data_IF_516368342278
#
_entry.id   IF_516368342278
#
_cell.length_a   1.000
_cell.length_b   1.000
_cell.length_c   1.000
_cell.angle_alpha   90.00
_cell.angle_beta   90.00
_cell.angle_gamma   90.00
#
_symmetry.space_group_name_H-M   'P 1'
#
loop_
_entity.id
_entity.type
_entity.pdbx_description
1 polymer ?
#
# COMPACT_ATOMS: atom_id res chain seq x y z
N UNK A 1 23.24 -14.35 -20.39
CA UNK A 1 21.65 -14.78 -19.59
C UNK A 1 22.08 -13.88 -18.25
N UNK A 2 22.73 -12.94 -17.72
CA UNK A 2 22.53 -11.83 -16.99
C UNK A 2 21.78 -11.00 -17.14
N UNK A 3 21.07 -10.55 -18.57
CA UNK A 3 20.15 -9.38 -19.03
C UNK A 3 19.18 -10.47 -18.73
N UNK A 4 18.22 -11.39 -18.65
CA UNK A 4 17.09 -11.80 -18.43
C UNK A 4 16.43 -11.85 -17.06
N UNK A 5 17.50 -12.06 -16.15
CA UNK A 5 17.60 -12.00 -14.62
C UNK A 5 17.15 -10.79 -14.18
N UNK A 6 17.85 -9.65 -14.53
CA UNK A 6 17.80 -8.35 -14.48
C UNK A 6 16.79 -7.63 -15.06
N UNK A 7 15.74 -8.02 -16.24
CA UNK A 7 15.31 -7.99 -16.80
C UNK A 7 13.56 -8.23 -16.01
N UNK A 8 13.75 -9.62 -15.86
CA UNK A 8 12.39 -10.12 -14.67
C UNK A 8 12.80 -9.35 -13.23
N UNK A 9 13.47 -8.97 -12.53
CA UNK A 9 13.75 -8.18 -11.59
C UNK A 9 12.97 -6.30 -11.45
N UNK A 10 13.32 -6.14 -12.59
CA UNK A 10 12.57 -4.67 -12.73
C UNK A 10 11.60 -4.82 -13.42
N UNK A 11 10.72 -5.98 -14.07
CA UNK A 11 9.63 -5.98 -14.20
C UNK A 11 8.77 -6.77 -13.40
N UNK A 12 9.37 -7.71 -12.11
CA UNK A 12 8.64 -7.63 -10.68
C UNK A 12 8.68 -6.62 -9.57
N UNK A 13 9.48 -6.05 -9.89
CA UNK A 13 9.58 -4.35 -9.29
C UNK A 13 8.64 -3.46 -9.60
N UNK A 14 8.20 -3.40 -11.02
CA UNK A 14 7.52 -2.40 -11.40
C UNK A 14 5.50 -3.06 -11.43
N UNK A 15 5.67 -4.25 -11.15
CA UNK A 15 4.40 -4.70 -10.81
C UNK A 15 4.05 -4.15 -9.27
N UNK A 16 4.89 -4.68 -8.61
CA UNK A 16 4.87 -4.35 -6.70
C UNK A 16 4.54 -2.75 -6.74
N UNK A 17 5.66 -2.01 -7.29
CA UNK A 17 5.55 -0.78 -7.18
C UNK A 17 3.88 -0.06 -7.79
N UNK A 18 3.37 -0.55 -8.70
CA UNK A 18 2.26 -0.07 -9.32
C UNK A 18 0.88 -0.78 -8.69
N UNK A 19 1.11 -2.23 -7.95
CA UNK A 19 -0.16 -2.49 -7.37
C UNK A 19 -0.12 -1.80 -6.08
N UNK A 20 1.32 -1.20 -5.22
CA UNK A 20 1.24 -0.38 -4.07
C UNK A 20 0.67 0.53 -4.27
N UNK A 21 1.11 1.44 -5.13
CA UNK A 21 0.64 2.77 -5.35
C UNK A 21 -0.71 3.05 -5.80
N UNK A 22 -1.62 2.26 -6.37
CA UNK A 22 -2.46 2.07 -6.95
C UNK A 22 -3.94 1.55 -5.92
N UNK A 23 -3.66 0.59 -4.67
CA UNK A 23 -4.14 0.51 -3.21
C UNK A 23 -4.06 1.40 -2.81
N UNK A 24 -2.72 2.44 -2.55
CA UNK A 24 -2.63 3.68 -1.66
C UNK A 24 -3.41 4.63 -2.10
N UNK A 25 -3.62 5.23 -3.16
CA UNK A 25 -3.75 5.96 -3.56
C UNK A 25 -5.64 5.50 -3.74
N UNK A 26 -6.03 4.20 -4.12
CA UNK A 26 -7.13 4.19 -3.63
C UNK A 26 -8.24 4.45 -2.23
N UNK A 27 -6.94 4.48 -1.13
CA UNK A 27 -7.18 4.41 -0.02
C UNK A 27 -7.20 6.16 0.46
N UNK A 28 -6.28 6.81 -0.33
CA UNK A 28 -6.58 8.64 -0.79
C UNK A 28 -7.72 8.54 -0.63
N UNK A 29 -7.90 8.69 -2.13
CA UNK A 29 -9.34 9.16 -2.91
C UNK A 29 -10.70 8.33 -1.94
N UNK A 30 -10.85 7.23 -1.46
CA UNK A 30 -11.62 7.04 -0.83
C UNK A 30 -11.85 7.87 0.69
N UNK A 31 -10.97 8.31 1.56
CA UNK A 31 -10.99 9.17 2.95
C UNK A 31 -11.30 10.04 2.14
N UNK A 32 -10.85 11.36 1.25
CA UNK A 32 -10.52 12.47 1.15
C UNK A 32 -11.78 12.75 -0.28
N UNK A 33 -12.24 11.90 -0.69
CA UNK A 33 -12.63 12.31 -2.47
C UNK A 33 -14.54 11.54 -2.00
N UNK A 34 -14.44 10.72 -0.99
CA UNK A 34 -15.83 9.70 -0.98
C UNK A 34 -16.42 10.26 0.41
N UNK A 35 -15.28 10.12 1.12
CA UNK A 35 -15.73 10.36 2.53
C UNK A 35 -15.68 12.07 2.87
N UNK A 36 -15.06 12.68 2.11
CA UNK A 36 -14.87 14.01 2.36
C UNK A 36 -14.09 14.39 3.55
N UNK A 37 -13.30 13.43 4.38
CA UNK A 37 -12.91 13.65 5.74
C UNK A 37 -11.59 14.58 5.57
N UNK A 38 -11.53 15.13 4.63
CA UNK A 38 -10.03 16.04 4.49
C UNK A 38 -8.86 15.95 5.17
N UNK A 39 -8.34 14.44 4.45
CA UNK A 39 -7.14 14.04 5.07
C UNK A 39 -6.04 14.67 4.61
N UNK A 40 -5.05 14.62 5.77
CA UNK A 40 -3.92 15.26 6.08
C UNK A 40 -3.22 14.26 5.58
N UNK A 41 -2.72 14.58 4.28
CA UNK A 41 -1.45 13.39 3.60
C UNK A 41 -0.40 13.95 2.92
N UNK A 42 1.03 13.43 2.72
CA UNK A 42 2.20 14.20 2.09
C UNK A 42 2.55 13.19 1.27
N UNK A 43 2.43 13.58 -0.27
CA UNK A 43 3.32 12.90 -1.28
C UNK A 43 4.29 13.48 -2.05
N UNK A 44 5.35 12.57 -1.85
CA UNK A 44 6.27 12.69 -3.06
C UNK A 44 7.02 11.74 -3.54
N UNK A 45 8.33 12.00 -4.11
CA UNK A 45 8.63 10.95 -4.94
C UNK A 45 8.86 9.72 -4.14
N UNK A 46 8.43 8.45 -4.44
CA UNK A 46 8.54 7.42 -3.73
C UNK A 46 8.48 7.21 -1.98
N UNK A 47 7.35 8.34 -1.58
CA UNK A 47 7.02 8.93 -0.25
C UNK A 47 5.29 8.69 -0.09
N UNK A 48 5.02 8.26 0.47
CA UNK A 48 3.53 8.89 0.85
C UNK A 48 2.68 8.18 2.18
N UNK A 49 2.60 9.85 3.08
CA UNK A 49 2.70 9.18 4.16
C UNK A 49 0.52 9.91 4.62
N UNK A 50 -0.16 9.21 5.02
CA UNK A 50 -1.52 9.37 6.06
C UNK A 50 -1.35 9.92 7.66
N UNK A 51 -2.12 11.16 8.02
CA UNK A 51 -2.11 11.21 9.38
C UNK A 51 -3.55 11.30 9.39
N UNK A 52 -3.65 10.97 10.46
CA UNK A 52 -5.55 11.09 11.17
C UNK A 52 -5.51 11.72 12.47
N UNK A 53 -4.69 12.01 13.06
CA UNK A 53 -4.50 12.64 13.96
C UNK A 53 -5.43 14.33 13.87
N UNK A 54 -6.11 14.24 15.26
CA UNK A 54 -6.81 15.18 15.25
C UNK A 54 -8.75 15.06 14.27
N UNK A 55 -8.77 14.07 13.74
CA UNK A 55 -10.41 13.52 13.31
C UNK A 55 -11.30 13.18 15.09
N UNK A 56 -12.35 13.48 14.18
CA UNK A 56 -13.00 12.96 15.56
C UNK A 56 -13.45 11.63 15.76
N UNK A 57 -14.10 10.84 16.50
CA UNK A 57 -14.23 9.23 16.93
C UNK A 57 -15.20 8.54 15.67
N UNK A 58 -16.21 9.74 14.69
CA UNK A 58 -16.88 9.17 14.02
C UNK A 58 -16.14 9.24 12.80
N UNK A 59 -15.44 9.82 12.44
CA UNK A 59 -14.55 10.18 11.46
C UNK A 59 -13.50 9.33 11.16
N UNK A 60 -12.97 8.99 12.19
CA UNK A 60 -11.97 7.65 12.46
C UNK A 60 -12.69 6.38 12.33
N UNK A 61 -13.65 6.29 12.85
CA UNK A 61 -14.90 4.92 12.51
C UNK A 61 -14.76 4.50 10.93
N UNK A 62 -15.62 5.78 10.07
CA UNK A 62 -15.92 5.60 9.23
C UNK A 62 -14.38 5.66 7.99
N UNK A 63 -13.23 6.64 8.29
CA UNK A 63 -11.96 6.49 7.38
C UNK A 63 -11.20 4.32 8.05
N UNK A 64 -12.22 4.07 9.06
CA UNK A 64 -11.23 2.27 9.38
C UNK A 64 -11.89 1.49 8.38
N UNK A 65 -13.61 1.68 8.18
CA UNK A 65 -13.31 0.89 6.87
C UNK A 65 -12.46 0.92 5.79
N UNK A 66 -12.38 2.10 5.17
CA UNK A 66 -11.08 1.90 4.23
C UNK A 66 -9.93 1.42 4.36
N UNK A 67 -8.84 2.05 5.59
CA UNK A 67 -7.78 1.57 5.85
C UNK A 67 -7.45 -0.17 6.48
N UNK A 68 -8.78 -0.39 7.13
CA UNK A 68 -8.73 -2.02 7.16
C UNK A 68 -8.70 -2.72 5.46
N UNK A 69 -9.68 -2.18 4.75
CA UNK A 69 -9.69 -2.38 3.43
C UNK A 69 -8.38 -2.71 2.39
N UNK A 70 -7.46 -1.24 2.63
CA UNK A 70 -6.34 -1.28 2.13
C UNK A 70 -5.33 -2.18 3.05
N UNK A 71 -5.27 -2.49 3.92
CA UNK A 71 -4.94 -3.49 4.95
C UNK A 71 -4.88 -5.05 4.35
N UNK A 72 -6.10 -5.12 4.19
CA UNK A 72 -6.30 -6.63 3.56
C UNK A 72 -5.94 -6.53 2.60
N UNK A 73 -6.08 -5.80 1.22
CA UNK A 73 -5.45 -5.98 0.21
C UNK A 73 -3.94 -5.83 0.27
N UNK A 74 -3.33 -5.26 0.83
CA UNK A 74 -1.80 -5.42 0.61
C UNK A 74 -1.53 -6.54 1.69
N UNK A 75 -2.43 -7.37 2.24
CA UNK A 75 -1.84 -8.63 2.64
C UNK A 75 -2.30 -9.48 1.62
N UNK A 76 -3.54 -9.74 0.81
CA UNK A 76 -3.75 -10.55 -0.22
C UNK A 76 -3.03 -10.41 -1.34
N UNK A 77 -1.91 -8.84 -1.59
CA UNK A 77 -1.30 -8.69 -2.93
C UNK A 77 0.22 -9.73 -2.32
N UNK A 78 0.50 -9.42 -0.98
CA UNK A 78 1.66 -10.35 -0.65
C UNK A 78 1.72 -11.58 -0.95
N UNK A 79 0.15 -12.16 -0.47
CA UNK A 79 -0.03 -13.83 -0.35
C UNK A 79 -0.30 -14.00 -2.14
N UNK A 80 -0.30 -13.19 -2.79
CA UNK A 80 -0.60 -13.71 -3.97
C UNK A 80 1.21 -13.46 -4.99
N UNK A 81 1.97 -12.78 -4.32
CA UNK A 81 3.70 -12.64 -4.74
C UNK A 81 3.91 -13.70 -4.09
N UNK A 82 4.08 -13.86 -2.66
CA UNK A 82 4.24 -15.15 -2.38
C UNK A 82 4.06 -16.76 -3.22
N UNK A 83 3.12 -16.20 -3.46
CA UNK A 83 2.32 -17.89 -4.74
C UNK A 83 3.28 -17.74 -6.06
N UNK A 84 3.39 -16.59 -6.65
CA UNK A 84 4.11 -16.54 -7.94
C UNK A 84 5.65 -16.31 -7.55
N UNK A 85 6.61 -15.16 -6.84
CA UNK A 85 7.64 -15.24 -6.47
C UNK A 85 8.17 -16.40 -6.20
N UNK A 86 7.56 -16.69 -5.06
CA UNK A 86 8.38 -16.94 -3.26
C UNK A 86 8.85 -16.26 -2.54
N UNK A 87 8.41 -16.48 -1.31
CA UNK A 87 9.15 -15.64 -0.42
C UNK A 87 10.06 -15.24 -0.26
N UNK A 88 11.04 -15.68 -0.14
CA UNK A 88 12.02 -15.29 -0.16
C UNK A 88 12.51 -14.28 -1.15
N UNK A 89 11.94 -14.17 -2.57
CA UNK A 89 12.02 -13.18 -3.36
C UNK A 89 11.34 -12.04 -3.32
N UNK A 90 10.21 -12.20 -2.76
CA UNK A 90 9.01 -11.22 -2.33
C UNK A 90 9.61 -10.28 -1.42
N UNK A 91 9.93 -10.38 -0.55
CA UNK A 91 10.76 -9.81 0.50
C UNK A 91 11.76 -8.94 0.37
N UNK A 92 12.40 -8.79 -0.65
CA UNK A 92 13.38 -7.86 -0.80
C UNK A 92 12.80 -6.90 -1.74
N UNK A 93 11.27 -6.60 -2.16
CA UNK A 93 10.68 -5.60 -2.61
C UNK A 93 9.62 -5.29 -2.01
N UNK A 94 9.25 -5.64 -0.87
CA UNK A 94 8.16 -5.45 -0.47
C UNK A 94 7.84 -6.16 1.33
N UNK A 95 8.11 -5.15 2.40
CA UNK A 95 7.66 -5.58 3.92
C UNK A 95 6.62 -4.94 4.34
N UNK A 96 5.56 -5.79 5.63
CA UNK A 96 4.97 -4.80 6.09
C UNK A 96 5.15 -4.79 7.34
N UNK A 97 5.63 -3.94 8.00
CA UNK A 97 5.80 -3.82 9.43
C UNK A 97 4.04 -2.98 9.91
N UNK A 98 3.89 -3.52 11.07
CA UNK A 98 2.86 -2.82 12.12
C UNK A 98 3.36 -2.48 13.57
N UNK A 99 3.04 -1.29 13.64
CA UNK A 99 4.06 -0.92 15.24
C UNK A 99 2.50 -0.66 15.61
N UNK A 100 2.09 -1.10 17.34
CA UNK A 100 1.06 -0.54 18.05
C UNK A 100 1.25 0.76 18.72
N UNK A 101 1.11 1.66 18.17
CA UNK A 101 0.98 3.03 18.76
C UNK A 101 0.81 3.51 20.29
#
# INVERSE_FOLDING_TARGET
>A
MECRDAILAGEAYDMICNSVSVLSQSAIIGLDEVLKLNVNYEMSDGYLKLDLNGFTHEEIVEAQVLLKTFEMSLASLVLGLDSSLGKKTRCKYIEIIKEEV
#
